data_IF_061368150605
#
_entry.id   IF_061368150605
#
_cell.length_a   1.000
_cell.length_b   1.000
_cell.length_c   1.000
_cell.angle_alpha   90.00
_cell.angle_beta   90.00
_cell.angle_gamma   90.00
#
_symmetry.space_group_name_H-M   'P 1'
#
loop_
_entity.id
_entity.type
_entity.pdbx_description
1 polymer ?
#
# COMPACT_ATOMS: atom_id res chain seq x y z
N UNK A 1 -14.95 -24.49 4.80
CA UNK A 1 -15.87 -25.06 3.57
C UNK A 1 -15.10 -25.07 2.26
N UNK A 2 -15.36 -26.21 1.41
CA UNK A 2 -14.53 -26.22 0.29
C UNK A 2 -15.14 -24.97 -0.93
N UNK A 3 -14.49 -24.65 -1.41
CA UNK A 3 -14.44 -23.55 -2.43
C UNK A 3 -14.38 -24.33 -3.90
N UNK A 4 -15.69 -24.94 -4.21
CA UNK A 4 -15.59 -25.46 -5.63
C UNK A 4 -16.45 -24.75 -6.60
N UNK A 5 -15.85 -24.86 -7.80
CA UNK A 5 -16.71 -24.62 -8.70
C UNK A 5 -17.69 -25.46 -9.53
N UNK A 6 -17.57 -26.79 -9.18
CA UNK A 6 -18.58 -27.76 -9.78
C UNK A 6 -18.48 -29.08 -8.62
N UNK A 7 -19.47 -29.82 -8.47
CA UNK A 7 -19.33 -30.85 -7.56
C UNK A 7 -18.48 -31.95 -7.59
N UNK A 8 -17.71 -32.02 -6.09
CA UNK A 8 -16.50 -32.63 -5.71
C UNK A 8 -16.38 -33.85 -6.52
N UNK A 9 -17.00 -34.87 -7.42
CA UNK A 9 -16.94 -35.95 -7.75
C UNK A 9 -17.37 -35.27 -9.35
N UNK A 10 -17.18 -34.06 -9.97
CA UNK A 10 -17.68 -34.12 -11.42
C UNK A 10 -16.05 -34.06 -11.72
N UNK A 11 -16.31 -34.02 -13.24
CA UNK A 11 -15.26 -33.66 -14.25
C UNK A 11 -14.88 -32.57 -14.13
N UNK A 12 -15.66 -31.78 -14.09
CA UNK A 12 -15.17 -30.33 -13.76
C UNK A 12 -15.01 -29.60 -12.40
N UNK A 13 -14.42 -30.49 -11.48
CA UNK A 13 -14.18 -30.28 -9.81
C UNK A 13 -13.06 -29.15 -10.06
N UNK A 14 -13.34 -28.08 -9.68
CA UNK A 14 -11.68 -27.21 -10.09
C UNK A 14 -12.09 -26.06 -8.69
N UNK A 15 -10.81 -25.60 -8.05
CA UNK A 15 -11.27 -24.61 -6.58
C UNK A 15 -10.65 -25.37 -5.43
N UNK A 16 -10.76 -24.32 -4.27
CA UNK A 16 -10.39 -25.09 -2.74
C UNK A 16 -11.35 -25.69 -2.47
N UNK A 17 -10.56 -27.51 -2.14
CA UNK A 17 -10.88 -28.63 -1.26
C UNK A 17 -10.75 -28.20 0.28
N UNK A 18 -9.36 -28.05 0.40
CA UNK A 18 -9.44 -27.61 1.60
C UNK A 18 -8.33 -26.09 1.87
N UNK A 19 -7.69 -25.76 2.91
CA UNK A 19 -7.13 -24.62 3.23
C UNK A 19 -5.90 -24.65 2.75
N UNK A 20 -5.42 -26.39 2.05
CA UNK A 20 -3.93 -26.68 2.17
C UNK A 20 -4.41 -27.23 0.50
N UNK A 21 -5.63 -28.20 0.13
CA UNK A 21 -5.48 -28.24 -0.99
C UNK A 21 -6.45 -28.04 -2.03
N UNK A 22 -6.51 -27.85 -3.60
CA UNK A 22 -6.76 -27.61 -4.56
C UNK A 22 -6.86 -28.40 -5.64
N UNK A 23 -7.86 -28.79 -5.47
CA UNK A 23 -8.26 -29.31 -7.27
C UNK A 23 -8.11 -28.42 -8.37
N UNK A 24 -7.41 -28.92 -9.35
CA UNK A 24 -7.22 -28.22 -10.60
C UNK A 24 -7.35 -29.32 -11.66
N UNK A 25 -7.27 -28.70 -12.82
CA UNK A 25 -6.81 -29.86 -14.14
C UNK A 25 -5.89 -29.19 -14.87
N UNK A 26 -5.32 -30.17 -15.30
CA UNK A 26 -3.94 -29.55 -16.22
C UNK A 26 -3.98 -30.74 -16.72
N UNK A 27 -3.55 -30.13 -18.32
CA UNK A 27 -3.18 -31.14 -19.58
C UNK A 27 -4.33 -32.37 -19.84
N UNK A 28 -5.80 -31.89 -19.58
CA UNK A 28 -6.93 -32.69 -19.51
C UNK A 28 -7.52 -33.83 -18.40
N UNK A 29 -6.14 -33.64 -17.49
CA UNK A 29 -6.24 -34.71 -15.96
C UNK A 29 -6.70 -33.98 -14.98
N UNK A 30 -7.63 -34.05 -13.90
CA UNK A 30 -8.34 -33.69 -12.86
C UNK A 30 -7.65 -34.20 -11.62
N UNK A 31 -6.40 -33.27 -10.87
CA UNK A 31 -5.23 -33.34 -9.77
C UNK A 31 -5.85 -32.31 -8.73
N UNK A 32 -5.25 -33.39 -7.45
CA UNK A 32 -5.34 -32.10 -6.21
C UNK A 32 -3.71 -32.02 -6.02
N UNK A 33 -3.60 -31.09 -6.11
CA UNK A 33 -2.39 -29.84 -5.63
C UNK A 33 -2.25 -29.28 -4.62
N UNK A 34 -1.84 -29.35 -3.82
CA UNK A 34 -0.96 -28.47 -2.61
C UNK A 34 -1.42 -26.86 -3.05
N UNK A 35 -2.22 -26.22 -2.55
CA UNK A 35 -2.68 -24.59 -2.97
C UNK A 35 -1.44 -23.88 -3.02
N UNK A 36 -1.16 -23.45 -3.84
CA UNK A 36 0.14 -22.61 -4.33
C UNK A 36 0.34 -21.59 -3.14
N UNK A 37 1.39 -21.21 -2.46
CA UNK A 37 1.20 -19.73 -1.59
C UNK A 37 2.21 -19.21 -2.25
N UNK A 38 2.09 -18.05 -3.43
CA UNK A 38 2.97 -17.33 -3.98
C UNK A 38 4.30 -17.10 -2.69
N UNK A 39 5.32 -17.44 -3.42
CA UNK A 39 6.35 -16.80 -2.14
C UNK A 39 6.22 -15.35 -2.60
N UNK A 40 6.75 -14.38 -1.69
CA UNK A 40 6.91 -13.00 -1.81
C UNK A 40 8.44 -13.01 -2.03
N UNK A 41 8.68 -12.24 -3.08
CA UNK A 41 10.05 -12.29 -4.00
C UNK A 41 10.80 -10.96 -3.67
N UNK A 42 10.35 -10.36 -2.52
CA UNK A 42 11.20 -9.13 -1.74
C UNK A 42 12.51 -8.71 -2.44
N UNK A 43 11.79 -8.65 -3.63
CA UNK A 43 12.66 -7.48 -4.29
C UNK A 43 13.22 -6.16 -4.23
N UNK A 44 13.97 -5.81 -3.80
CA UNK A 44 14.35 -4.31 -4.17
C UNK A 44 13.30 -3.31 -3.82
N UNK A 45 12.88 -3.11 -5.13
CA UNK A 45 11.93 -2.09 -5.53
C UNK A 45 10.02 -2.90 -4.66
N UNK A 46 9.70 -4.16 -4.51
CA UNK A 46 9.11 -3.89 -4.09
C UNK A 46 9.20 -3.62 -2.23
N UNK A 47 10.04 -3.90 -1.96
CA UNK A 47 10.36 -3.64 -0.62
C UNK A 47 10.84 -2.30 -0.53
N UNK A 48 11.19 -0.96 -1.04
CA UNK A 48 11.04 0.33 -1.56
C UNK A 48 9.81 0.71 -1.88
N UNK A 49 8.66 0.24 -2.09
CA UNK A 49 6.92 0.41 -2.62
C UNK A 49 6.25 0.51 -1.19
N UNK A 50 6.94 -0.70 -0.54
CA UNK A 50 6.33 -1.08 1.14
C UNK A 50 6.85 0.24 1.86
N UNK A 51 7.63 0.28 1.85
CA UNK A 51 8.27 1.26 3.05
C UNK A 51 8.00 2.99 2.61
N UNK A 52 7.79 3.24 1.59
CA UNK A 52 7.02 4.68 1.13
C UNK A 52 5.82 4.50 1.10
N UNK A 53 4.92 3.26 0.94
CA UNK A 53 3.30 3.04 1.81
C UNK A 53 3.15 3.06 2.92
N UNK A 54 4.26 2.66 3.84
CA UNK A 54 4.02 2.48 5.20
C UNK A 54 4.21 3.99 6.27
N UNK A 55 5.15 4.68 5.11
CA UNK A 55 5.71 5.91 5.51
C UNK A 55 4.42 7.08 5.26
N UNK A 56 3.67 6.96 4.35
CA UNK A 56 2.41 7.35 4.27
C UNK A 56 1.78 7.39 5.01
N UNK A 57 1.11 6.47 5.24
CA UNK A 57 0.43 5.66 6.53
C UNK A 57 0.40 6.23 8.09
N UNK A 58 1.79 6.15 8.11
CA UNK A 58 2.42 6.61 9.54
C UNK A 58 2.37 8.71 9.32
N UNK A 59 2.38 8.90 8.36
CA UNK A 59 1.84 10.81 8.11
C UNK A 59 0.68 10.93 8.37
N UNK A 60 -0.03 10.12 7.70
CA UNK A 60 -1.63 10.15 7.71
C UNK A 60 -2.48 10.01 9.16
N UNK A 61 -1.66 9.23 10.05
CA UNK A 61 -1.95 8.97 11.46
C UNK A 61 -1.60 10.02 12.21
N UNK A 62 -0.30 11.18 11.92
CA UNK A 62 0.15 12.13 12.89
C UNK A 62 -0.96 13.45 12.45
N UNK A 63 -1.64 13.18 10.75
CA UNK A 63 -2.56 14.38 10.41
C UNK A 63 -3.52 14.56 11.67
N UNK A 64 -4.10 16.38 12.52
CA UNK A 64 -5.16 16.41 12.97
C UNK A 64 -6.34 16.04 12.36
N UNK A 65 -7.74 16.06 12.84
CA UNK A 65 -9.18 16.00 12.90
C UNK A 65 -9.25 16.74 11.63
N UNK A 66 -8.47 18.20 11.93
CA UNK A 66 -8.86 19.42 11.11
C UNK A 66 -8.24 19.02 9.37
N UNK A 67 -7.21 18.72 9.48
CA UNK A 67 -6.54 18.41 8.13
C UNK A 67 -7.11 16.70 7.57
N UNK A 68 -7.76 16.25 8.52
CA UNK A 68 -8.52 14.83 7.88
C UNK A 68 -9.75 15.65 7.14
N UNK A 69 -10.33 16.22 7.56
CA UNK A 69 -11.32 17.09 6.86
C UNK A 69 -11.55 17.69 5.96
N UNK A 70 -10.16 18.54 5.64
CA UNK A 70 -9.85 18.88 4.53
C UNK A 70 -9.21 18.43 3.53
N UNK A 71 -8.84 16.86 3.86
CA UNK A 71 -8.71 15.86 2.58
C UNK A 71 -9.75 15.01 1.83
N UNK A 72 -10.63 14.96 3.36
CA UNK A 72 -12.14 14.42 3.05
C UNK A 72 -12.70 15.29 1.75
N UNK A 73 -12.81 16.65 2.10
CA UNK A 73 -13.65 17.46 1.45
C UNK A 73 -13.00 17.79 -0.18
N UNK A 74 -11.76 17.54 -0.39
CA UNK A 74 -10.83 17.22 -1.74
C UNK A 74 -11.17 16.05 -2.33
N UNK A 75 -11.86 15.09 -1.53
CA UNK A 75 -11.57 13.75 -2.19
C UNK A 75 -12.86 13.90 -2.19
N UNK A 76 -14.23 13.70 -1.76
CA UNK A 76 -15.40 13.90 -2.13
C UNK A 76 -15.83 14.45 -3.63
N UNK A 77 -15.13 15.50 -4.40
CA UNK A 77 -15.83 15.66 -5.91
C UNK A 77 -15.04 14.40 -6.46
N UNK A 78 -14.13 13.35 -6.05
CA UNK A 78 -13.07 12.49 -6.83
C UNK A 78 -14.03 11.33 -6.62
N UNK A 79 -14.89 11.42 -6.04
CA UNK A 79 -15.32 10.21 -5.41
C UNK A 79 -14.67 8.59 -4.43
N UNK A 80 -13.64 9.46 -3.72
CA UNK A 80 -12.72 8.56 -2.51
C UNK A 80 -12.86 9.13 -1.38
N UNK A 81 -12.43 8.64 -0.58
CA UNK A 81 -12.35 8.88 0.73
C UNK A 81 -11.18 9.84 1.24
N UNK A 82 -11.17 10.71 1.92
CA UNK A 82 -9.58 11.72 2.18
C UNK A 82 -8.04 10.84 2.40
N UNK A 83 -8.45 9.13 2.77
CA UNK A 83 -7.39 8.65 2.97
C UNK A 83 -7.20 7.98 1.52
N UNK A 84 -7.74 7.24 0.80
CA UNK A 84 -7.30 6.97 -0.89
C UNK A 84 -6.85 8.34 -1.16
N UNK A 85 -7.19 9.65 -1.79
CA UNK A 85 -7.04 10.62 -1.80
C UNK A 85 -5.69 10.93 -1.29
N UNK A 86 -5.23 10.92 -0.10
CA UNK A 86 -3.97 11.11 0.42
C UNK A 86 -2.92 10.28 0.25
N UNK A 87 -3.08 9.02 0.13
CA UNK A 87 -2.59 7.71 0.06
C UNK A 87 -2.04 8.39 -1.54
N UNK A 88 -2.78 8.25 -2.70
CA UNK A 88 -2.63 8.80 -3.96
C UNK A 88 -1.73 9.61 -4.22
N UNK A 89 -2.24 10.70 -3.21
CA UNK A 89 -1.05 12.02 -3.42
C UNK A 89 -0.08 11.46 -2.68
N UNK A 90 0.27 10.96 -1.85
CA UNK A 90 1.64 11.02 -1.37
C UNK A 90 2.62 9.94 -1.64
N UNK A 91 2.25 8.71 -2.63
CA UNK A 91 3.28 8.33 -3.49
C UNK A 91 3.12 8.66 -4.81
N UNK A 92 2.77 9.31 -5.34
CA UNK A 92 2.83 10.42 -6.45
C UNK A 92 4.44 10.70 -6.47
N UNK A 93 5.46 10.74 -7.28
CA UNK A 93 6.58 11.44 -7.28
C UNK A 93 5.73 12.83 -7.50
N UNK A 94 5.97 13.43 -6.58
CA UNK A 94 5.18 15.15 -6.27
C UNK A 94 6.53 15.57 -5.56
N UNK A 95 7.33 16.73 -6.32
CA UNK A 95 7.77 17.54 -5.18
C UNK A 95 7.80 18.16 -3.98
N UNK A 96 6.31 18.12 -4.07
CA UNK A 96 5.74 19.06 -2.77
C UNK A 96 5.06 18.05 -1.86
N UNK A 97 4.93 17.08 -1.56
CA UNK A 97 4.93 16.27 -0.64
C UNK A 97 6.08 15.61 -0.19
N UNK A 98 6.05 16.34 1.13
CA UNK A 98 7.25 16.38 2.40
C UNK A 98 7.61 15.20 2.32
N UNK A 99 8.64 14.73 1.93
CA UNK A 99 9.42 13.61 2.08
C UNK A 99 9.74 14.22 3.32
N UNK A 100 9.70 12.53 4.49
CA UNK A 100 9.73 12.99 5.87
C UNK A 100 11.50 13.02 5.41
N UNK A 101 11.58 13.62 5.67
CA UNK A 101 13.48 13.62 5.61
C UNK A 101 14.40 13.07 6.82
N UNK A 102 13.73 11.42 6.47
CA UNK A 102 14.39 10.58 7.47
C UNK A 102 15.84 10.40 7.96
N UNK A 103 16.09 11.65 9.13
CA UNK A 103 17.19 11.55 9.53
C UNK A 103 18.33 11.74 8.32
N UNK A 104 18.62 12.86 8.06
CA UNK A 104 20.33 13.23 7.70
C UNK A 104 20.25 14.38 7.91
N UNK A 105 21.52 15.25 7.60
CA UNK A 105 22.24 16.65 7.70
C UNK A 105 21.34 17.29 6.03
N UNK A 106 20.85 18.42 6.44
CA UNK A 106 20.04 19.21 4.96
C UNK A 106 21.53 19.73 5.22
N UNK A 107 21.92 19.84 3.84
CA UNK A 107 23.19 20.71 3.46
C UNK A 107 22.96 21.27 1.52
N UNK A 108 23.50 22.40 1.63
CA UNK A 108 22.79 23.38 0.71
C UNK A 108 22.39 24.79 0.55
N UNK A 109 22.01 24.95 -0.43
CA UNK A 109 21.80 26.44 -0.13
C UNK A 109 19.77 25.68 -0.32
N UNK A 110 19.21 26.39 1.12
CA UNK A 110 17.77 25.74 1.61
C UNK A 110 16.96 27.39 0.81
N UNK A 111 16.16 26.97 0.11
CA UNK A 111 15.01 28.43 -0.52
C UNK A 111 13.67 28.69 0.80
N UNK A 112 14.04 28.94 1.83
CA UNK A 112 12.87 29.63 3.00
C UNK A 112 11.71 30.50 2.71
N UNK A 113 11.96 30.87 1.77
CA UNK A 113 11.21 32.22 1.19
C UNK A 113 10.89 32.86 2.15
N UNK A 114 9.23 33.06 2.78
CA UNK A 114 8.89 33.75 3.96
C UNK A 114 8.92 32.73 5.19
N UNK A 115 9.08 31.66 5.44
CA UNK A 115 9.21 30.56 6.62
C UNK A 115 10.74 30.82 6.92
N UNK A 116 10.12 30.95 8.67
CA UNK A 116 11.19 30.99 9.58
C UNK A 116 11.83 29.62 10.25
N UNK A 117 12.89 29.03 10.50
CA UNK A 117 13.03 28.05 11.75
C UNK A 117 12.62 28.60 12.93
N UNK A 118 12.13 27.80 13.67
CA UNK A 118 12.13 28.40 15.22
C UNK A 118 12.70 27.41 15.88
N UNK A 119 12.72 27.59 17.31
CA UNK A 119 13.77 26.77 18.43
C UNK A 119 14.91 26.24 18.13
N UNK A 120 15.37 27.09 17.03
CA UNK A 120 17.30 26.72 17.15
C UNK A 120 17.88 26.49 18.55
N UNK A 121 19.01 25.86 18.74
CA UNK A 121 20.06 25.77 19.64
C UNK A 121 20.65 27.16 20.17
N UNK A 122 20.92 27.56 21.22
CA UNK A 122 21.55 28.72 21.29
C UNK A 122 23.22 28.16 20.93
N UNK A 123 24.18 28.99 19.91
CA UNK A 123 25.18 28.36 19.57
C UNK A 123 26.44 28.38 20.57
#
# INVERSE_FOLDING_TARGET
>A
MPKLRAPLLSLGATGGLTKLFSLARRMGRNIIERKPIPADAKSPAQLFNRHMFTKCVDLWHLLSEAEKSEWERLATPRHMTGYAWYISQCLRPNPGIYLPLQGGTMSGNINMTKHRLLKLPVP
#
